data_IF_080906121430
#
_entry.id   IF_080906121430
#
_cell.length_a   1.000
_cell.length_b   1.000
_cell.length_c   1.000
_cell.angle_alpha   90.00
_cell.angle_beta   90.00
_cell.angle_gamma   90.00
#
_symmetry.space_group_name_H-M   'P 1'
#
loop_
_entity.id
_entity.type
_entity.pdbx_description
1 polymer ?
#
# COMPACT_ATOMS: atom_id res chain seq x y z
N UNK A 1 -25.09 -14.46 -11.28
CA UNK A 1 -25.25 -14.40 -9.64
C UNK A 1 -23.97 -14.84 -8.95
N UNK A 2 -23.50 -13.24 -8.80
CA UNK A 2 -21.85 -13.45 -8.59
C UNK A 2 -21.44 -12.55 -7.53
N UNK A 3 -22.54 -11.21 -8.43
CA UNK A 3 -21.76 -10.02 -7.73
C UNK A 3 -22.23 -10.24 -5.94
N UNK A 4 -23.40 -10.70 -5.63
CA UNK A 4 -24.28 -10.44 -4.25
C UNK A 4 -23.27 -11.61 -3.47
N UNK A 5 -22.73 -12.12 -3.60
CA UNK A 5 -21.69 -13.23 -2.66
C UNK A 5 -20.55 -12.25 -2.54
N UNK A 6 -19.69 -11.62 -3.35
CA UNK A 6 -18.59 -11.10 -3.60
C UNK A 6 -18.78 -10.06 -2.18
N UNK A 7 -19.99 -9.16 -2.26
CA UNK A 7 -20.30 -8.36 -1.48
C UNK A 7 -20.54 -8.48 -0.18
N UNK A 8 -20.76 -9.93 0.10
CA UNK A 8 -21.10 -10.60 1.38
C UNK A 8 -20.05 -10.92 2.37
N UNK A 9 -18.99 -11.17 1.18
CA UNK A 9 -17.65 -11.83 1.75
C UNK A 9 -16.47 -10.37 1.85
N UNK A 10 -17.31 -9.27 1.36
CA UNK A 10 -16.19 -8.38 2.35
C UNK A 10 -15.08 -7.71 1.40
N UNK A 11 -14.99 -8.34 0.00
CA UNK A 11 -14.24 -7.57 -1.22
C UNK A 11 -15.03 -6.20 -1.54
N UNK A 12 -14.06 -5.53 -1.12
CA UNK A 12 -14.06 -4.02 -1.77
C UNK A 12 -13.95 -3.49 -2.94
N UNK A 13 -12.59 -4.44 -3.78
CA UNK A 13 -12.58 -4.22 -5.13
C UNK A 13 -13.61 -3.89 -6.16
N UNK A 14 -14.73 -4.36 -5.82
CA UNK A 14 -15.99 -4.73 -6.78
C UNK A 14 -16.79 -2.85 -6.43
N UNK A 15 -16.19 -2.27 -5.35
CA UNK A 15 -16.57 -0.34 -5.35
C UNK A 15 -15.83 0.11 -6.61
N UNK A 16 -14.65 -0.38 -6.47
CA UNK A 16 -13.69 0.28 -7.61
C UNK A 16 -13.59 0.05 -8.90
N UNK A 17 -13.48 -1.30 -9.05
CA UNK A 17 -13.62 -2.10 -10.36
C UNK A 17 -14.84 -3.17 -11.15
N UNK A 18 -15.28 -2.53 -11.72
CA UNK A 18 -16.57 -3.78 -12.14
C UNK A 18 -15.95 -4.60 -12.66
N UNK A 19 -16.32 -5.80 -12.13
CA UNK A 19 -15.91 -7.30 -12.47
C UNK A 19 -17.04 -7.90 -13.59
N UNK A 20 -18.23 -6.98 -13.79
CA UNK A 20 -18.94 -7.38 -15.06
C UNK A 20 -18.25 -6.92 -16.48
N UNK A 21 -17.69 -5.47 -16.05
CA UNK A 21 -16.95 -5.26 -17.24
C UNK A 21 -16.09 -6.03 -17.69
N UNK A 22 -14.80 -6.59 -16.61
CA UNK A 22 -13.66 -7.76 -17.08
C UNK A 22 -14.40 -9.04 -17.37
N UNK A 23 -15.64 -9.56 -17.04
CA UNK A 23 -16.51 -10.90 -17.76
C UNK A 23 -16.72 -10.01 -18.85
N UNK A 24 -17.72 -9.51 -19.04
CA UNK A 24 -17.41 -8.68 -20.69
C UNK A 24 -16.47 -8.95 -21.66
N UNK A 25 -15.61 -8.10 -21.10
CA UNK A 25 -14.04 -8.36 -22.07
C UNK A 25 -13.61 -9.49 -22.19
N UNK A 26 -14.12 -10.29 -21.68
CA UNK A 26 -13.48 -11.67 -21.07
C UNK A 26 -14.87 -12.74 -21.35
N UNK A 27 -15.81 -12.72 -22.04
CA UNK A 27 -17.25 -13.05 -22.49
C UNK A 27 -16.48 -14.61 -23.16
N UNK A 28 -15.85 -14.46 -24.73
CA UNK A 28 -15.48 -15.76 -25.04
C UNK A 28 -15.05 -16.84 -24.17
N UNK A 29 -13.89 -16.42 -23.23
CA UNK A 29 -13.58 -17.16 -22.29
C UNK A 29 -14.34 -17.98 -21.41
N UNK A 30 -15.24 -16.71 -20.67
CA UNK A 30 -16.32 -17.52 -20.06
C UNK A 30 -17.07 -18.08 -20.21
N UNK A 31 -17.86 -18.03 -21.45
CA UNK A 31 -18.68 -19.04 -22.14
C UNK A 31 -17.76 -20.73 -23.01
N UNK A 32 -16.80 -20.32 -22.77
CA UNK A 32 -16.28 -22.04 -23.18
C UNK A 32 -15.48 -22.33 -21.92
N UNK A 33 -15.38 -21.71 -20.67
CA UNK A 33 -15.05 -22.52 -19.66
C UNK A 33 -16.89 -22.95 -18.84
N UNK A 34 -17.98 -21.94 -19.26
CA UNK A 34 -19.08 -22.49 -18.90
C UNK A 34 -19.49 -23.94 -19.59
N UNK A 35 -18.80 -23.86 -20.72
CA UNK A 35 -19.33 -24.94 -21.81
C UNK A 35 -18.56 -26.31 -21.51
N UNK A 36 -17.51 -25.92 -20.88
CA UNK A 36 -16.62 -27.08 -20.44
C UNK A 36 -16.66 -27.30 -19.02
N UNK A 37 -17.44 -26.20 -18.10
CA UNK A 37 -18.15 -27.07 -16.59
C UNK A 37 -19.46 -27.75 -16.82
N UNK A 38 -20.34 -27.13 -17.66
CA UNK A 38 -21.22 -27.87 -17.97
C UNK A 38 -21.76 -29.17 -18.09
N UNK A 39 -20.84 -29.38 -19.50
CA UNK A 39 -20.66 -30.73 -19.77
C UNK A 39 -20.47 -32.07 -18.65
N UNK A 40 -21.18 -32.92 -19.25
CA UNK A 40 -21.32 -34.48 -18.40
C UNK A 40 -21.83 -34.02 -16.80
N UNK A 41 -22.64 -32.91 -16.31
CA UNK A 41 -23.44 -32.82 -15.10
C UNK A 41 -23.80 -33.60 -14.67
N UNK A 42 -24.56 -34.12 -15.49
CA UNK A 42 -25.51 -35.59 -15.60
C UNK A 42 -24.70 -36.93 -14.85
N UNK A 43 -23.39 -36.67 -15.61
CA UNK A 43 -22.60 -38.10 -15.56
C UNK A 43 -21.73 -37.83 -14.07
N UNK A 44 -21.85 -36.55 -13.10
CA UNK A 44 -20.53 -36.64 -11.99
C UNK A 44 -19.67 -35.98 -12.49
N UNK A 45 -19.01 -36.13 -13.69
CA UNK A 45 -17.98 -35.75 -14.99
C UNK A 45 -17.17 -34.77 -14.68
N UNK A 46 -17.96 -33.31 -14.11
CA UNK A 46 -18.34 -32.35 -14.67
C UNK A 46 -16.36 -31.80 -13.73
N UNK A 47 -16.13 -31.00 -14.58
CA UNK A 47 -14.56 -30.62 -14.25
C UNK A 47 -14.87 -28.70 -13.76
N UNK A 48 -14.74 -28.72 -12.54
CA UNK A 48 -14.85 -27.32 -11.65
C UNK A 48 -13.60 -26.23 -11.65
N UNK A 49 -12.53 -27.12 -11.76
CA UNK A 49 -10.97 -26.75 -11.72
C UNK A 49 -11.22 -25.99 -13.08
N UNK A 50 -11.47 -25.44 -14.27
CA UNK A 50 -11.71 -24.26 -15.46
C UNK A 50 -12.32 -23.56 -14.67
N UNK A 51 -13.40 -23.37 -14.43
CA UNK A 51 -14.54 -22.49 -13.71
C UNK A 51 -13.79 -21.51 -12.47
N UNK A 52 -12.84 -22.50 -11.80
CA UNK A 52 -12.51 -22.11 -10.52
C UNK A 52 -11.22 -21.00 -10.89
N UNK A 53 -10.39 -21.42 -12.05
CA UNK A 53 -9.26 -20.54 -12.74
C UNK A 53 -9.30 -19.17 -13.33
N UNK A 54 -11.05 -19.36 -13.85
CA UNK A 54 -11.22 -18.29 -14.86
C UNK A 54 -11.41 -17.11 -13.48
N UNK A 55 -12.50 -17.89 -12.49
CA UNK A 55 -13.10 -16.96 -11.91
C UNK A 55 -11.87 -16.14 -10.90
N UNK A 56 -11.04 -17.04 -10.53
CA UNK A 56 -9.75 -16.51 -9.86
C UNK A 56 -9.07 -15.28 -10.40
N UNK A 57 -8.79 -15.53 -12.29
CA UNK A 57 -8.22 -15.31 -12.68
C UNK A 57 -8.83 -13.16 -12.72
N UNK A 58 -10.25 -13.56 -12.84
CA UNK A 58 -10.78 -12.48 -12.94
C UNK A 58 -10.71 -11.53 -11.80
N UNK A 59 -10.59 -11.84 -10.54
CA UNK A 59 -10.29 -11.70 -9.14
C UNK A 59 -9.10 -10.77 -8.93
N UNK A 60 -8.08 -11.27 -9.96
CA UNK A 60 -6.17 -11.38 -9.57
C UNK A 60 -5.95 -9.78 -10.88
N UNK A 61 -7.36 -10.00 -12.13
CA UNK A 61 -7.35 -8.91 -12.56
C UNK A 61 -7.74 -7.90 -12.41
N UNK A 62 -9.16 -8.00 -11.76
CA UNK A 62 -9.54 -6.60 -10.54
C UNK A 62 -8.67 -5.88 -9.94
N UNK A 63 -7.82 -6.59 -9.12
CA UNK A 63 -6.69 -6.44 -8.02
C UNK A 63 -5.72 -5.56 -8.90
N UNK A 64 -5.28 -5.85 -9.90
CA UNK A 64 -4.24 -5.69 -10.90
C UNK A 64 -4.32 -4.45 -11.05
N UNK A 65 -5.77 -3.87 -11.73
CA UNK A 65 -6.33 -2.62 -12.20
C UNK A 65 -6.54 -1.95 -11.24
N UNK A 66 -6.96 -2.10 -10.17
CA UNK A 66 -6.96 -1.40 -8.66
C UNK A 66 -5.70 -0.90 -8.41
N UNK A 67 -4.51 -1.59 -8.59
CA UNK A 67 -3.52 -1.13 -8.39
C UNK A 67 -2.30 -0.50 -8.79
N UNK A 68 -2.97 -0.46 -10.30
CA UNK A 68 -2.78 0.32 -11.11
C UNK A 68 -3.06 1.70 -11.39
N UNK A 69 -4.53 2.07 -10.76
CA UNK A 69 -5.07 3.10 -10.65
C UNK A 69 -4.87 3.84 -9.64
N UNK A 70 -4.10 3.20 -8.46
CA UNK A 70 -3.85 3.48 -7.52
C UNK A 70 -2.08 4.13 -7.52
N UNK A 71 -1.49 3.20 -7.79
CA UNK A 71 -0.12 3.48 -8.37
C UNK A 71 0.10 4.59 -9.67
N UNK A 72 -0.92 4.53 -10.43
CA UNK A 72 -0.75 6.22 -11.26
C UNK A 72 -1.39 7.17 -10.18
N UNK A 73 -2.22 7.46 -9.23
CA UNK A 73 -2.49 8.14 -8.36
C UNK A 73 -1.49 8.56 -7.74
N UNK A 74 -0.73 7.20 -6.73
CA UNK A 74 0.33 7.28 -6.41
C UNK A 74 1.55 7.65 -7.20
N UNK A 75 1.62 7.72 -8.52
CA UNK A 75 2.83 8.24 -9.07
C UNK A 75 3.12 9.71 -9.49
N UNK A 76 2.60 10.17 -9.41
CA UNK A 76 1.94 11.77 -9.19
C UNK A 76 3.24 12.45 -8.01
N UNK A 77 4.46 13.47 -8.39
CA UNK A 77 5.95 13.62 -8.15
C UNK A 77 5.06 13.79 -5.84
N UNK A 78 4.22 14.62 -5.93
CA UNK A 78 3.67 14.71 -4.39
C UNK A 78 3.00 13.52 -3.82
N UNK A 79 3.08 12.20 -4.19
CA UNK A 79 1.65 11.10 -3.79
C UNK A 79 3.14 10.15 -3.40
N UNK A 80 4.09 10.25 -3.91
CA UNK A 80 5.54 9.54 -3.29
C UNK A 80 5.99 10.00 -2.34
N UNK A 81 6.05 11.71 -2.33
CA UNK A 81 6.54 12.05 -1.23
C UNK A 81 5.70 12.47 0.19
N UNK A 82 4.21 12.74 -0.40
CA UNK A 82 3.03 12.29 1.01
C UNK A 82 3.44 10.67 1.88
N UNK A 83 3.16 9.86 1.19
CA UNK A 83 3.79 8.11 1.46
C UNK A 83 4.90 8.09 2.10
N UNK A 84 5.71 8.46 2.02
CA UNK A 84 7.37 8.18 2.50
C UNK A 84 6.92 8.96 3.70
N UNK A 85 6.52 10.54 4.08
CA UNK A 85 5.85 11.17 4.96
C UNK A 85 5.05 10.75 6.26
N UNK A 86 3.88 10.00 5.51
CA UNK A 86 2.94 9.37 6.36
C UNK A 86 3.58 7.99 6.89
N UNK A 87 4.67 7.18 5.98
CA UNK A 87 4.86 6.32 6.67
C UNK A 87 5.91 6.42 7.37
N UNK A 88 6.73 7.74 7.25
CA UNK A 88 7.56 8.17 8.56
C UNK A 88 6.49 8.46 9.68
N UNK A 89 5.45 8.81 9.59
CA UNK A 89 4.75 9.50 11.11
C UNK A 89 4.32 8.09 11.23
N UNK A 90 4.27 6.90 10.75
CA UNK A 90 3.30 5.67 11.58
C UNK A 90 4.92 4.63 11.96
N UNK A 91 6.10 5.01 11.73
CA UNK A 91 7.12 4.27 11.99
C UNK A 91 7.46 4.53 13.62
N UNK A 92 7.88 3.68 14.08
CA UNK A 92 8.89 3.82 15.45
C UNK A 92 9.56 5.17 15.97
N UNK A 93 9.93 5.67 17.12
CA UNK A 93 10.50 6.97 17.00
C UNK A 93 12.37 6.64 16.37
N UNK A 94 12.53 5.49 16.83
CA UNK A 94 13.81 5.36 15.68
C UNK A 94 13.38 4.15 15.07
N UNK A 95 14.03 4.60 13.67
CA UNK A 95 14.06 3.94 12.22
C UNK A 95 15.08 3.45 11.43
N UNK A 96 15.36 2.81 10.67
CA UNK A 96 16.28 2.61 9.55
C UNK A 96 15.82 3.03 8.22
N UNK A 97 16.21 3.25 7.18
CA UNK A 97 15.76 3.27 5.78
C UNK A 97 15.12 2.16 4.98
N UNK A 98 15.67 1.00 5.95
CA UNK A 98 15.39 -0.65 5.32
C UNK A 98 14.19 -0.56 5.86
N UNK A 99 13.67 -0.19 7.27
CA UNK A 99 11.87 -0.30 7.83
C UNK A 99 11.23 0.78 6.61
N UNK A 100 11.62 2.42 6.58
CA UNK A 100 10.93 2.99 5.53
C UNK A 100 11.03 2.19 4.00
N UNK A 101 11.83 1.63 3.61
CA UNK A 101 11.60 0.75 2.17
C UNK A 101 10.66 0.04 2.11
N UNK A 102 10.37 -0.81 3.48
CA UNK A 102 9.74 -1.93 3.66
C UNK A 102 7.98 -1.28 3.72
N UNK A 103 7.97 -0.43 3.99
CA UNK A 103 6.63 0.17 4.27
C UNK A 103 6.08 1.31 3.03
N UNK A 104 7.08 1.39 1.89
CA UNK A 104 6.78 1.82 1.01
C UNK A 104 7.74 1.06 0.09
N UNK A 105 6.87 0.34 -0.54
CA UNK A 105 6.98 -0.98 -1.57
C UNK A 105 6.87 -0.77 -3.28
N UNK A 106 7.95 -0.13 -3.61
CA UNK A 106 7.89 0.66 -4.78
C UNK A 106 8.62 1.57 -4.70
N UNK A 107 9.05 2.49 -3.53
CA UNK A 107 9.99 3.58 -3.91
C UNK A 107 11.38 3.11 -3.49
N UNK A 108 12.04 4.24 -4.23
CA UNK A 108 13.43 3.98 -4.43
C UNK A 108 14.57 4.37 -3.41
N UNK A 109 15.04 4.06 -3.13
CA UNK A 109 16.27 3.71 -2.26
C UNK A 109 16.62 5.45 -1.94
N UNK A 110 17.28 6.16 -3.14
CA UNK A 110 17.45 7.47 -3.50
C UNK A 110 16.62 8.50 -3.28
N UNK A 111 15.24 8.06 -3.47
CA UNK A 111 14.32 8.76 -3.42
C UNK A 111 13.68 9.32 -1.29
N UNK A 112 14.16 7.95 -0.79
CA UNK A 112 13.89 8.06 0.60
C UNK A 112 14.95 8.83 0.92
N UNK A 113 15.64 8.74 0.47
CA UNK A 113 17.48 9.81 0.99
C UNK A 113 16.83 10.87 1.05
N UNK A 114 16.38 11.72 -0.02
CA UNK A 114 16.29 12.58 -0.45
C UNK A 114 14.62 13.48 0.20
N UNK A 115 13.90 13.03 0.66
CA UNK A 115 12.65 12.79 1.28
C UNK A 115 13.02 13.07 2.90
N UNK A 116 13.78 12.21 3.52
CA UNK A 116 14.54 12.01 4.91
C UNK A 116 15.54 13.29 5.38
N UNK A 117 16.34 13.46 4.09
CA UNK A 117 17.20 14.71 4.37
C UNK A 117 16.10 16.04 4.35
N UNK A 118 14.75 15.97 3.46
CA UNK A 118 14.34 17.17 3.53
C UNK A 118 13.24 17.20 4.77
N UNK A 119 13.33 16.36 5.42
CA UNK A 119 12.73 16.37 6.94
C UNK A 119 13.59 16.70 7.93
N UNK A 120 14.68 16.59 7.91
CA UNK A 120 15.84 16.59 8.36
C UNK A 120 16.32 18.35 8.68
N UNK A 121 16.23 19.33 6.88
CA UNK A 121 16.00 20.05 7.26
C UNK A 121 15.11 21.12 7.66
N UNK A 122 13.82 20.23 7.80
CA UNK A 122 12.62 20.57 8.34
C UNK A 122 12.58 20.96 10.10
N UNK A 123 13.48 20.63 10.45
CA UNK A 123 13.62 20.54 12.10
C UNK A 123 13.18 18.80 12.51
N UNK A 124 12.39 17.92 11.59
CA UNK A 124 11.54 17.14 11.62
C UNK A 124 12.15 15.49 12.26
N UNK A 125 13.51 15.38 11.72
CA UNK A 125 14.64 14.09 12.08
C UNK A 125 15.50 15.04 12.41
N UNK A 126 16.64 13.63 13.05
CA UNK A 126 18.06 13.58 13.51
C UNK A 126 18.32 12.24 12.95
N UNK A 127 19.78 12.28 12.14
CA UNK A 127 20.30 10.86 12.10
C UNK A 127 21.09 10.78 13.15
N UNK A 128 20.96 9.12 13.93
CA UNK A 128 21.56 8.66 14.84
C UNK A 128 22.40 7.66 14.19
N UNK A 129 24.27 7.80 13.97
CA UNK A 129 24.90 6.86 13.38
C UNK A 129 25.54 7.10 12.39
N UNK A 130 26.65 6.67 12.13
CA UNK A 130 27.12 7.12 10.87
C UNK A 130 27.33 5.56 10.02
N UNK A 131 27.26 5.75 8.80
CA UNK A 131 27.77 4.52 7.94
C UNK A 131 26.18 3.90 7.32
N UNK A 132 26.67 1.97 7.32
CA UNK A 132 26.14 1.27 6.63
C UNK A 132 24.32 0.86 7.69
N UNK A 133 24.38 0.98 8.98
CA UNK A 133 23.64 1.25 10.20
C UNK A 133 22.89 2.35 10.71
N UNK A 134 23.38 3.85 9.59
CA UNK A 134 22.67 4.95 10.03
C UNK A 134 21.46 4.72 10.14
N UNK A 135 20.67 5.42 11.71
CA UNK A 135 19.50 5.43 12.02
C UNK A 135 19.08 6.93 12.09
N UNK A 136 17.65 6.73 11.74
CA UNK A 136 16.77 8.66 11.62
C UNK A 136 15.96 8.02 13.08
N UNK A 137 15.67 9.18 13.42
CA UNK A 137 15.19 9.75 14.93
C UNK A 137 14.34 10.71 14.67
N UNK A 138 13.20 10.52 15.02
CA UNK A 138 11.54 11.64 15.18
C UNK A 138 12.23 12.67 16.02
N UNK A 139 12.24 14.15 15.98
CA UNK A 139 12.09 15.08 16.66
C UNK A 139 10.93 15.31 17.71
N UNK A 140 11.20 15.29 18.85
CA UNK A 140 10.13 15.54 19.86
C UNK A 140 9.90 17.09 20.11
N UNK A 141 8.66 17.60 19.22
CA UNK A 141 8.36 18.87 19.60
C UNK A 141 8.38 19.35 21.21
N UNK A 142 8.70 18.44 21.67
CA UNK A 142 8.53 19.10 23.24
C UNK A 142 9.82 19.29 24.20
N UNK A 143 10.61 19.37 23.74
CA UNK A 143 12.32 19.76 24.11
C UNK A 143 12.82 21.33 24.34
N UNK A 144 11.60 22.45 23.36
CA UNK A 144 11.77 23.94 23.21
C UNK A 144 11.15 24.71 24.24
N UNK A 145 10.40 24.02 24.89
CA UNK A 145 9.85 24.99 26.08
C UNK A 145 10.43 24.71 28.03
N UNK A 146 11.24 23.15 27.88
CA UNK A 146 11.84 23.67 29.58
C UNK A 146 12.74 23.95 29.57
N UNK A 147 13.88 24.92 28.73
CA UNK A 147 15.34 25.79 28.77
C UNK A 147 14.80 27.10 29.64
N UNK A 148 13.90 27.75 29.39
CA UNK A 148 13.10 29.01 29.52
C UNK A 148 12.92 29.30 31.44
N UNK A 149 12.89 28.18 32.10
CA UNK A 149 12.49 28.13 33.50
C UNK A 149 14.00 28.56 34.66
N UNK A 150 14.74 27.95 33.78
CA UNK A 150 16.37 27.97 35.03
C UNK A 150 17.18 28.95 34.65
N UNK A 151 16.59 30.46 35.33
CA UNK A 151 17.52 31.73 35.69
C UNK A 151 17.19 31.53 37.25
N UNK A 152 18.72 31.73 37.88
CA UNK A 152 18.75 31.62 39.22
C UNK A 152 18.00 33.00 39.62
N UNK A 153 17.33 33.53 40.17
CA UNK A 153 17.02 34.35 40.96
C UNK A 153 17.51 34.56 42.06
N UNK A 154 18.77 35.10 42.37
CA UNK A 154 19.56 35.72 43.74
C UNK A 154 19.59 36.69 43.40
N UNK A 155 19.67 37.51 45.08
CA UNK A 155 20.14 38.85 44.96
C UNK A 155 18.26 39.73 45.25
N UNK A 156 18.08 40.46 46.35
CA UNK A 156 18.41 40.55 47.61
C UNK A 156 17.67 40.18 48.99
#
# INVERSE_FOLDING_TARGET
MTVLLLHQAGYEVGRYISLERLIEDSKETYYEVLQDTSGNWHKGQHQLLPWWRYSLGILIAAYKEFEDRVGLVRSSRGSKTIWIRDAVDHLPDKFSILEVSRACPGVSRPMIRVILEALRKEGRLEVIGTGREAMWQKRDNNKGVNEIVALPQNIS
#
